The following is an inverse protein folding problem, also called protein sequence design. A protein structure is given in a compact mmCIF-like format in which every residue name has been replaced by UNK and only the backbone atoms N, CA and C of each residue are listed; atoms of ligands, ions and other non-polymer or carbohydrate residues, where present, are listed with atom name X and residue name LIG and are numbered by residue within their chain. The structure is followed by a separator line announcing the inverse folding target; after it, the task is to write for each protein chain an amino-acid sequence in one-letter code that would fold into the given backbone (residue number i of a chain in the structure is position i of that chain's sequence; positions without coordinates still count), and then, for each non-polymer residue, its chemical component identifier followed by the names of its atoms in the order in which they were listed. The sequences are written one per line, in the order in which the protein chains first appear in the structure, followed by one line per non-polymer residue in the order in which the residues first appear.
data_IF_298762465022
#
_entry.id   IF_298762465022
#
_cell.length_a   1.000
_cell.length_b   1.000
_cell.length_c   1.000
_cell.angle_alpha   90.00
_cell.angle_beta   90.00
_cell.angle_gamma   90.00
#
_symmetry.space_group_name_H-M   'P 1'
#
loop_
_entity.id
_entity.type
_entity.pdbx_description
1 polymer ?
#
# COMPACT_ATOMS: atom_id res chain seq x y z
N UNK A 1 5.05 -30.77 -0.41
CA UNK A 1 4.95 -29.49 -1.10
C UNK A 1 4.60 -28.19 -0.35
N UNK A 2 5.60 -27.31 -0.51
CA UNK A 2 5.59 -25.79 0.29
C UNK A 2 4.37 -24.72 -0.57
N UNK A 3 3.15 -24.97 -0.26
CA UNK A 3 1.80 -23.93 -0.85
C UNK A 3 2.70 -22.87 -1.11
N UNK A 4 2.59 -22.35 -2.47
CA UNK A 4 3.48 -20.78 -2.54
C UNK A 4 2.31 -19.81 -2.33
N UNK A 5 2.62 -19.58 -1.40
CA UNK A 5 1.55 -18.24 -1.06
C UNK A 5 1.89 -17.12 -1.93
N UNK A 6 1.00 -16.29 -2.73
CA UNK A 6 1.40 -15.29 -3.20
C UNK A 6 1.51 -13.93 -2.56
N UNK A 7 1.67 -12.86 -2.59
CA UNK A 7 1.45 -11.70 -1.47
C UNK A 7 0.82 -10.56 -2.70
N UNK A 8 0.02 -10.33 -1.68
CA UNK A 8 -1.34 -8.96 -2.09
C UNK A 8 -0.66 -7.68 -0.92
N UNK A 9 0.12 -6.80 -1.26
CA UNK A 9 0.08 -5.64 -0.74
C UNK A 9 -0.88 -4.87 -0.87
N UNK A 10 -1.44 -3.92 -0.23
CA UNK A 10 -2.29 -2.63 -0.17
C UNK A 10 -1.09 -1.39 0.84
N UNK A 11 -0.69 -0.68 0.17
CA UNK A 11 -0.06 0.43 0.33
C UNK A 11 -0.39 1.79 0.49
N UNK A 12 -1.10 2.13 1.82
CA UNK A 12 -2.19 2.88 2.06
C UNK A 12 -2.29 3.97 3.27
N UNK A 13 -2.69 5.03 3.16
CA UNK A 13 -2.75 5.70 4.46
C UNK A 13 -4.40 6.80 3.78
N UNK A 14 -5.10 7.43 4.97
CA UNK A 14 -5.79 8.54 4.43
C UNK A 14 -5.35 9.57 4.64
N UNK A 15 -3.85 9.92 4.69
CA UNK A 15 -3.38 10.91 4.16
C UNK A 15 -2.68 11.22 2.75
N UNK A 16 -2.86 12.85 2.54
CA UNK A 16 -2.05 12.83 1.10
C UNK A 16 -0.55 12.75 0.54
N UNK A 17 0.27 12.53 0.14
CA UNK A 17 1.79 12.82 0.06
C UNK A 17 2.27 12.49 1.01
N UNK A 18 2.11 11.26 1.78
CA UNK A 18 2.85 10.71 2.65
C UNK A 18 3.95 9.48 2.29
N UNK A 19 4.06 9.42 0.77
CA UNK A 19 4.82 8.38 -0.06
C UNK A 19 3.94 7.24 0.08
N UNK A 20 2.80 6.74 -0.56
CA UNK A 20 2.37 5.67 -0.75
C UNK A 20 3.05 5.29 -2.34
N UNK A 21 2.81 5.98 -3.39
CA UNK A 21 3.38 5.98 -4.14
C UNK A 21 5.21 5.17 -4.63
N UNK A 22 6.21 6.34 -3.60
CA UNK A 22 7.16 5.76 -3.44
C UNK A 22 7.08 4.41 -2.79
N UNK A 23 6.62 4.00 -2.00
CA UNK A 23 6.50 2.81 -1.34
C UNK A 23 6.10 1.58 -2.34
N UNK A 24 5.12 1.73 -3.06
CA UNK A 24 4.22 1.18 -4.03
C UNK A 24 5.44 0.77 -5.24
N UNK A 25 6.31 2.11 -5.39
CA UNK A 25 7.43 1.73 -6.54
C UNK A 25 8.67 0.85 -6.05
N UNK A 26 9.11 0.81 -4.97
CA UNK A 26 9.79 0.63 -4.48
C UNK A 26 9.08 -1.39 -4.15
N UNK A 27 8.78 -1.58 -4.03
CA UNK A 27 8.15 -2.76 -3.50
C UNK A 27 8.35 -3.64 -5.23
N UNK A 28 7.18 -2.79 -6.52
CA UNK A 28 7.36 -3.14 -7.43
C UNK A 28 8.99 -3.55 -8.69
N UNK A 29 9.58 -2.49 -7.72
CA UNK A 29 11.14 -2.24 -8.52
C UNK A 29 11.75 -3.60 -7.84
N UNK A 30 11.84 -4.01 -6.63
CA UNK A 30 12.42 -4.76 -5.89
C UNK A 30 11.55 -6.32 -6.61
N UNK A 31 10.67 -6.65 -7.09
CA UNK A 31 10.13 -7.77 -7.49
C UNK A 31 10.59 -7.75 -9.16
N UNK A 32 10.56 -6.67 -10.05
CA UNK A 32 11.22 -7.04 -10.97
C UNK A 32 12.59 -6.92 -11.65
N UNK A 33 13.88 -6.59 -10.39
CA UNK A 33 15.54 -6.48 -10.23
C UNK A 33 15.53 -7.98 -10.12
N UNK A 34 14.52 -8.62 -9.17
CA UNK A 34 14.73 -9.91 -8.86
C UNK A 34 14.34 -10.96 -9.86
N UNK A 35 13.95 -10.31 -11.11
CA UNK A 35 13.29 -11.24 -12.26
C UNK A 35 11.98 -12.05 -11.65
N UNK A 36 11.46 -11.61 -10.36
CA UNK A 36 9.76 -11.98 -10.13
C UNK A 36 8.76 -11.45 -10.37
N UNK A 37 7.42 -12.25 -10.80
CA UNK A 37 6.54 -11.69 -11.65
C UNK A 37 5.77 -11.06 -10.25
N UNK A 38 5.20 -9.67 -10.97
CA UNK A 38 4.41 -8.76 -10.19
C UNK A 38 4.22 -7.69 -11.29
N UNK A 39 2.48 -7.16 -10.69
CA UNK A 39 1.55 -6.50 -10.99
C UNK A 39 1.37 -5.83 -9.74
N UNK A 40 0.97 -4.31 -11.00
CA UNK A 40 0.74 -3.29 -9.59
C UNK A 40 -0.87 -2.62 -10.49
N UNK A 41 -1.06 -2.29 -9.16
CA UNK A 41 -2.75 -1.39 -9.60
C UNK A 41 -2.38 -0.21 -9.00
N UNK A 42 -2.61 0.79 -9.97
CA UNK A 42 -2.87 2.33 -9.46
C UNK A 42 -4.37 2.47 -9.23
N UNK A 43 -4.75 2.93 -8.30
CA UNK A 43 -6.29 3.65 -7.53
C UNK A 43 -6.07 4.91 -6.98
N UNK A 44 -4.97 5.91 -8.26
CA UNK A 44 -4.60 7.34 -7.79
C UNK A 44 -5.31 7.95 -8.90
N UNK A 45 -6.15 9.20 -8.63
CA UNK A 45 -6.79 9.97 -9.47
C UNK A 45 -6.04 11.33 -9.98
N UNK A 46 -5.11 11.70 -8.80
CA UNK A 46 -4.45 12.98 -9.22
C UNK A 46 -2.85 12.98 -8.88
N UNK A 47 -2.37 13.58 -9.69
CA UNK A 47 -0.96 13.93 -9.48
C UNK A 47 0.25 12.96 -10.12
N UNK A 48 1.24 12.79 -9.73
CA UNK A 48 2.12 11.27 -10.15
C UNK A 48 1.80 10.23 -10.07
N UNK A 49 1.64 9.34 -10.70
CA UNK A 49 0.93 8.00 -10.29
C UNK A 49 1.55 6.77 -10.36
N UNK A 50 1.92 5.79 -9.78
CA UNK A 50 2.38 4.89 -10.45
C UNK A 50 3.10 4.40 -11.72
N UNK A 51 1.25 4.09 -12.43
CA UNK A 51 1.89 4.28 -13.85
C UNK A 51 2.42 4.82 -14.50
N UNK A 52 3.02 6.06 -14.09
CA UNK A 52 3.81 6.86 -14.44
C UNK A 52 5.40 6.61 -14.93
N UNK A 53 5.43 5.79 -13.34
CA UNK A 53 6.93 5.17 -13.38
C UNK A 53 7.48 3.72 -13.74
N UNK A 54 6.11 2.67 -13.47
CA UNK A 54 6.31 1.58 -13.76
C UNK A 54 4.91 1.18 -15.52
N UNK A 55 4.57 1.68 -16.64
CA UNK A 55 3.82 2.02 -17.45
C UNK A 55 4.10 0.09 -17.69
N UNK A 56 5.00 -0.61 -17.26
CA UNK A 56 4.96 -2.15 -18.18
C UNK A 56 4.42 -3.08 -17.37
N UNK A 57 4.28 -2.46 -15.76
CA UNK A 57 3.53 -3.72 -14.84
C UNK A 57 2.22 -2.88 -14.60
N UNK A 58 2.12 -1.66 -14.49
CA UNK A 58 1.09 -1.25 -13.70
C UNK A 58 -0.47 -1.01 -14.58
N UNK A 59 -1.75 -1.36 -13.65
CA UNK A 59 -2.93 -1.33 -14.31
C UNK A 59 -3.45 -0.08 -13.43
N UNK A 60 -3.65 0.88 -14.09
CA UNK A 60 -5.01 2.11 -13.57
C UNK A 60 -6.85 1.08 -13.16
N UNK A 61 -7.01 1.03 -12.22
CA UNK A 61 -8.15 0.80 -11.66
C UNK A 61 -9.05 1.48 -11.16
N UNK A 62 -10.32 1.82 -11.61
CA UNK A 62 -11.43 2.55 -10.94
C UNK A 62 -12.28 1.39 -9.78
N UNK A 63 -12.31 2.32 -8.56
CA UNK A 63 -13.44 1.20 -8.39
C UNK A 63 -14.92 2.27 -7.69
N UNK A 64 -15.08 3.09 -8.22
CA UNK A 64 -16.13 3.70 -8.05
C UNK A 64 -17.47 3.26 -8.06
N UNK A 65 -17.47 2.77 -8.92
CA UNK A 65 -18.73 1.62 -9.23
C UNK A 65 -18.66 0.31 -9.19
N UNK A 66 -19.58 -0.59 -9.02
CA UNK A 66 -19.98 -1.82 -9.07
C UNK A 66 -19.04 -2.69 -10.20
N UNK A 67 -19.10 -2.08 -11.49
CA UNK A 67 -18.25 -2.58 -12.17
C UNK A 67 -17.15 -3.04 -12.30
N UNK A 68 -16.50 -1.58 -11.92
CA UNK A 68 -15.45 -1.27 -11.59
C UNK A 68 -14.33 -2.35 -10.54
N UNK A 69 -15.38 -1.87 -9.61
CA UNK A 69 -14.48 -3.01 -8.18
C UNK A 69 -14.84 -4.52 -8.73
N UNK A 70 -15.65 -5.11 -9.23
CA UNK A 70 -15.87 -6.48 -10.11
C UNK A 70 -14.94 -6.90 -10.40
N UNK A 71 -14.65 -5.95 -11.81
CA UNK A 71 -13.06 -6.12 -12.88
C UNK A 71 -11.94 -5.95 -11.76
N UNK A 72 -11.56 -5.01 -10.95
CA UNK A 72 -10.36 -4.56 -10.45
C UNK A 72 -10.04 -5.91 -9.42
N UNK A 73 -11.10 -6.87 -8.15
CA UNK A 73 -10.90 -7.68 -7.18
C UNK A 73 -10.75 -9.21 -7.94
N UNK A 74 -11.34 -8.97 -9.26
CA UNK A 74 -11.03 -10.80 -10.10
C UNK A 74 -9.90 -10.36 -10.52
N UNK A 75 -9.67 -9.30 -10.77
CA UNK A 75 -7.85 -9.23 -11.15
C UNK A 75 -7.13 -9.95 -10.35
N UNK A 76 -7.35 -9.24 -8.79
CA UNK A 76 -6.88 -9.46 -7.90
C UNK A 76 -6.55 -10.49 -7.59
N UNK A 77 -7.68 -12.09 -7.95
CA UNK A 77 -7.24 -13.18 -7.15
C UNK A 77 -7.06 -14.03 -8.56
N UNK A 78 -7.09 -13.73 -9.79
CA UNK A 78 -6.77 -14.36 -11.26
C UNK A 78 -5.34 -14.95 -10.15
N UNK A 79 -4.83 -15.96 -10.83
CA UNK A 79 -4.00 -17.53 -10.43
C UNK A 79 -2.72 -17.28 -11.63
N UNK A 80 -2.43 -16.33 -12.66
CA UNK A 80 -1.77 -15.85 -13.22
C UNK A 80 -0.62 -15.14 -13.05
N UNK A 81 -0.76 -14.27 -12.09
CA UNK A 81 -0.44 -13.18 -11.72
C UNK A 81 0.63 -13.61 -10.53
N UNK A 82 2.30 -13.35 -10.62
CA UNK A 82 3.11 -13.17 -8.79
C UNK A 82 2.43 -12.32 -7.94
N UNK A 83 3.60 -11.21 -7.50
CA UNK A 83 3.05 -10.54 -6.16
C UNK A 83 2.27 -9.93 -6.98
N UNK A 84 1.22 -8.91 -5.98
CA UNK A 84 0.08 -7.87 -6.34
C UNK A 84 0.63 -6.86 -5.21
N UNK A 85 0.15 -5.55 -6.29
CA UNK A 85 0.76 -4.06 -4.96
C UNK A 85 -0.52 -3.26 -5.36
N UNK A 86 -1.14 -2.82 -4.58
CA UNK A 86 -1.70 -1.96 -4.58
C UNK A 86 -1.39 -0.74 -4.33
N UNK A 87 -1.17 0.46 -4.95
CA UNK A 87 -1.37 1.87 -4.88
C UNK A 87 -2.50 2.24 -4.47
N UNK A 88 -3.21 2.67 -3.07
CA UNK A 88 -3.97 3.21 -2.90
C UNK A 88 -4.53 4.92 -2.42
N UNK A 89 -4.86 5.75 -3.58
CA UNK A 89 -5.42 6.92 -2.88
C UNK A 89 -6.09 7.29 -2.11
N UNK A 90 -5.95 8.30 -0.83
CA UNK A 90 -6.20 8.70 -0.13
C UNK A 90 -7.97 9.03 -0.26
N UNK A 91 -8.15 9.35 -1.22
CA UNK A 91 -9.30 9.65 -1.38
C UNK A 91 -10.35 8.22 -1.48
N UNK A 92 -10.12 6.96 -2.04
CA UNK A 92 -10.87 6.40 -2.62
C UNK A 92 -10.41 4.99 -1.10
N UNK A 93 -9.55 5.36 0.06
CA UNK A 93 -9.22 4.73 1.49
C UNK A 93 -10.41 4.36 1.97
N UNK A 94 -11.48 5.15 2.34
CA UNK A 94 -12.49 4.61 2.97
C UNK A 94 -13.01 3.74 2.05
N UNK A 95 -13.35 3.91 0.58
CA UNK A 95 -14.35 2.92 0.22
C UNK A 95 -14.22 1.69 0.07
N UNK A 96 -12.19 1.46 -0.65
CA UNK A 96 -11.83 0.50 -0.80
C UNK A 96 -12.04 -0.44 0.78
N UNK A 97 -11.45 -0.26 1.79
CA UNK A 97 -11.62 -0.82 3.13
C UNK A 97 -13.49 -1.22 3.51
N UNK A 98 -14.76 -0.45 2.92
CA UNK A 98 -15.82 -0.48 2.58
C UNK A 98 -16.03 -1.74 2.43
N UNK A 99 -15.48 -1.72 0.72
CA UNK A 99 -15.94 -2.89 -0.11
C UNK A 99 -15.38 -3.84 0.39
N UNK A 100 -14.05 -4.39 0.49
CA UNK A 100 -12.92 -5.45 0.84
C UNK A 100 -14.08 -6.07 2.69
N UNK A 101 -14.37 -5.58 3.28
CA UNK A 101 -15.21 -5.69 4.44
C UNK A 101 -16.48 -6.62 3.75
N UNK A 102 -17.18 -5.49 3.09
CA UNK A 102 -18.55 -6.25 2.70
C UNK A 102 -18.30 -7.45 1.86
N UNK A 103 -17.69 -7.80 0.99
CA UNK A 103 -17.38 -8.88 0.03
C UNK A 103 -16.33 -9.90 0.38
N UNK A 104 -15.88 -9.84 1.91
CA UNK A 104 -14.33 -10.36 2.59
C UNK A 104 -13.55 -10.59 2.16
N UNK A 105 -12.97 -9.84 1.18
CA UNK A 105 -12.27 -9.98 -0.20
C UNK A 105 -11.02 -10.80 0.84
N UNK A 106 -10.44 -10.17 1.80
CA UNK A 106 -9.18 -11.11 2.33
C UNK A 106 -9.44 -12.29 2.83
N UNK A 107 -10.52 -12.60 3.38
CA UNK A 107 -10.99 -14.24 3.58
C UNK A 107 -10.54 -15.29 1.79
N UNK A 108 -11.38 -14.70 0.76
CA UNK A 108 -11.73 -15.40 0.00
C UNK A 108 -9.89 -15.41 -0.85
N UNK A 109 -9.57 -14.33 -0.70
CA UNK A 109 -7.92 -14.28 -1.13
C UNK A 109 -7.12 -15.22 -0.42
N UNK A 110 -7.22 -15.60 0.63
CA UNK A 110 -6.27 -16.56 1.60
C UNK A 110 -6.84 -18.09 0.84
N UNK A 111 -8.22 -18.11 0.87
CA UNK A 111 -8.49 -19.43 0.60
C UNK A 111 -7.69 -19.88 -1.57
N UNK A 112 -7.49 -18.82 -2.52
CA UNK A 112 -6.85 -18.66 -3.04
C UNK A 112 -4.91 -18.70 -3.02
N UNK A 113 -4.75 -19.25 -2.05
CA UNK A 113 -3.20 -18.84 -1.69
C UNK A 113 -2.28 -17.71 -1.56
N UNK A 114 -3.15 -16.34 -1.33
CA UNK A 114 -2.93 -15.31 -1.63
C UNK A 114 -3.16 -14.33 -0.64
N UNK A 115 -1.60 -14.18 0.12
CA UNK A 115 -1.75 -13.89 1.40
C UNK A 115 -1.94 -12.14 1.58
N UNK A 116 -2.73 -11.69 2.20
CA UNK A 116 -3.27 -9.73 2.13
C UNK A 116 -2.19 -9.09 2.80
N UNK A 117 -1.19 -8.12 2.74
CA UNK A 117 -0.67 -7.29 3.51
C UNK A 117 -0.87 -5.80 3.40
N UNK A 118 -1.13 -5.19 4.29
CA UNK A 118 -2.03 -3.89 4.41
C UNK A 118 -0.05 -3.02 4.90
N UNK A 119 0.49 -2.89 3.93
CA UNK A 119 1.26 -1.36 4.55
C UNK A 119 0.57 -0.08 4.83
N UNK A 120 0.91 0.20 5.99
CA UNK A 120 -0.13 1.70 6.60
C UNK A 120 0.89 2.55 6.83
N UNK A 121 0.95 3.60 5.53
CA UNK A 121 2.00 4.39 5.91
C UNK A 121 1.85 5.56 7.04
N UNK A 122 2.30 5.50 8.53
CA UNK A 122 1.82 6.68 9.34
C UNK A 122 2.20 7.91 9.32
N UNK A 123 1.23 8.79 9.16
CA UNK A 123 1.29 10.63 9.18
C UNK A 123 1.48 10.98 10.26
N UNK A 124 1.86 11.61 11.07
CA UNK A 124 1.70 12.93 12.26
C UNK A 124 -0.07 13.10 12.40
N UNK A 125 -1.00 13.22 11.57
CA UNK A 125 -2.08 13.71 11.25
C UNK A 125 -2.79 12.41 11.99
N UNK A 126 -4.07 13.15 13.18
CA UNK A 126 -5.03 12.70 13.55
C UNK A 126 -5.75 11.90 13.20
N UNK A 127 -6.18 12.13 11.91
CA UNK A 127 -6.90 11.29 10.72
C UNK A 127 -6.32 9.60 11.04
N UNK A 128 -4.82 10.07 10.64
CA UNK A 128 -3.80 8.57 10.36
C UNK A 128 -3.52 7.49 11.53
N UNK A 129 -3.83 8.23 12.88
CA UNK A 129 -4.44 7.30 13.72
C UNK A 129 -5.14 6.66 14.13
N UNK A 130 -6.38 7.54 14.02
CA UNK A 130 -7.70 6.90 13.88
C UNK A 130 -7.94 5.78 12.95
N UNK A 131 -7.45 6.27 11.82
CA UNK A 131 -7.78 4.90 10.48
C UNK A 131 -6.75 3.74 10.49
N UNK A 132 -5.37 3.94 11.31
CA UNK A 132 -4.92 2.60 11.79
C UNK A 132 -5.66 2.08 12.82
N UNK A 133 -6.32 2.61 14.13
CA UNK A 133 -6.87 2.16 14.87
C UNK A 133 -8.01 1.24 14.28
N UNK A 134 -8.93 2.11 13.72
CA UNK A 134 -9.71 1.13 12.80
C UNK A 134 -9.41 -0.23 12.27
N UNK A 135 -8.54 0.18 11.05
CA UNK A 135 -7.99 -1.21 10.16
C UNK A 135 -7.57 -2.09 11.61
N UNK A 136 -6.83 -1.88 12.34
CA UNK A 136 -6.49 -2.86 13.43
C UNK A 136 -7.75 -3.35 14.06
N UNK A 137 -8.66 -3.02 14.18
CA UNK A 137 -9.60 -3.80 14.89
C UNK A 137 -10.69 -4.62 13.67
N UNK A 138 -10.45 -4.34 12.54
CA UNK A 138 -11.54 -5.20 11.55
C UNK A 138 -10.95 -5.80 10.37
N UNK A 139 -9.63 -4.84 10.27
CA UNK A 139 -8.67 -5.93 8.84
C UNK A 139 -8.47 -7.18 9.58
N UNK A 140 -9.01 -8.48 8.64
CA UNK A 140 -8.41 -9.92 8.86
C UNK A 140 -7.05 -9.68 7.80
N UNK A 141 -6.33 -8.88 7.18
CA UNK A 141 -5.23 -8.57 6.65
C UNK A 141 -3.69 -8.40 7.82
N UNK A 142 -2.81 -8.87 7.70
CA UNK A 142 -1.57 -8.47 8.48
C UNK A 142 -1.17 -7.12 8.03
N UNK A 143 -1.20 -6.58 8.79
CA UNK A 143 -1.10 -4.78 9.38
C UNK A 143 0.22 -4.35 9.57
N UNK A 144 1.03 -3.77 8.55
CA UNK A 144 2.35 -3.49 8.52
C UNK A 144 2.43 -2.02 9.34
N UNK A 145 2.98 -0.90 9.86
CA UNK A 145 2.62 0.42 9.90
C UNK A 145 4.34 0.64 9.29
N UNK A 146 4.09 1.49 8.26
CA UNK A 146 5.30 2.26 7.78
C UNK A 146 5.66 3.06 8.00
N UNK A 147 6.75 3.61 8.61
CA UNK A 147 7.41 4.91 9.06
C UNK A 147 7.98 5.93 7.76
N UNK A 148 7.37 6.90 6.81
CA UNK A 148 8.48 7.56 6.22
C UNK A 148 9.50 9.05 6.43
N UNK A 149 10.72 8.81 7.28
CA UNK A 149 11.46 9.37 8.13
C UNK A 149 11.52 10.96 7.39
N UNK A 150 11.57 11.07 5.36
CA UNK A 150 11.73 12.36 4.74
C UNK A 150 10.26 12.94 5.27
N UNK A 151 9.38 12.66 5.85
CA UNK A 151 8.40 13.42 6.47
C UNK A 151 8.00 13.78 7.85
N UNK A 152 8.85 12.63 8.61
CA UNK A 152 9.10 13.25 9.91
C UNK A 152 10.09 13.83 10.67
N UNK A 153 10.92 14.79 9.83
CA UNK A 153 11.54 15.65 10.59
C UNK A 153 11.37 16.94 10.03
N UNK A 154 10.01 17.29 9.60
CA UNK A 154 9.48 18.34 9.03
C UNK A 154 8.54 18.59 10.32
N UNK A 155 8.20 18.18 11.47
CA UNK A 155 7.60 18.01 12.38
C UNK A 155 7.96 19.15 13.46
N UNK A 156 7.58 19.71 14.10
CA UNK A 156 7.89 21.10 14.93
C UNK A 156 8.71 20.18 16.49
N UNK A 157 9.41 20.23 17.20
CA UNK A 157 9.73 20.16 18.46
C UNK A 157 8.93 20.27 19.08
N UNK A 158 7.95 19.33 19.62
CA UNK A 158 7.09 19.58 20.49
C UNK A 158 5.48 18.62 20.66
N UNK A 159 5.67 17.84 19.89
CA UNK A 159 4.17 17.10 19.40
C UNK A 159 4.82 15.37 19.92
N UNK A 160 3.91 15.16 21.00
CA UNK A 160 4.10 13.99 21.22
C UNK A 160 4.31 12.96 20.76
N UNK A 161 5.46 12.07 20.32
CA UNK A 161 5.53 10.93 18.99
C UNK A 161 4.63 9.80 20.17
N UNK A 162 3.30 9.43 19.21
CA UNK A 162 2.74 8.25 19.34
C UNK A 162 3.12 7.58 20.49
N UNK A 163 3.45 6.68 21.66
CA UNK A 163 3.97 5.79 22.40
C UNK A 163 4.69 5.36 21.51
N UNK A 164 5.19 5.03 22.00
CA UNK A 164 6.74 3.84 21.69
C UNK A 164 6.23 2.32 21.59
N UNK A 165 5.24 2.30 22.55
CA UNK A 165 5.11 1.09 23.30
C UNK A 165 3.72 -0.08 22.59
N UNK A 166 3.17 0.68 21.46
CA UNK A 166 1.85 0.18 20.90
C UNK A 166 2.02 -0.27 19.53
N UNK A 167 3.19 -0.18 19.12
CA UNK A 167 3.31 -0.45 17.20
C UNK A 167 4.16 -1.90 17.42
N UNK A 168 4.25 -3.00 17.45
CA UNK A 168 5.19 -4.27 17.64
C UNK A 168 6.30 -4.62 16.51
N UNK A 169 6.24 -4.08 15.07
CA UNK A 169 6.91 -4.20 14.39
C UNK A 169 6.44 -2.95 13.31
N UNK A 170 7.81 -1.70 13.23
CA UNK A 170 7.13 -0.58 12.15
C UNK A 170 8.62 -1.12 11.22
N UNK A 171 8.09 -1.05 9.85
CA UNK A 171 9.13 -0.89 8.41
C UNK A 171 9.44 0.69 8.31
N UNK A 172 10.97 1.24 8.47
CA UNK A 172 11.26 2.57 8.66
C UNK A 172 11.97 2.74 6.91
N UNK A 173 11.25 3.40 6.40
CA UNK A 173 11.73 4.38 5.37
C UNK A 173 13.11 5.13 5.52
N UNK A 174 14.37 5.02 5.83
CA UNK A 174 15.35 5.62 5.91
C UNK A 174 15.29 7.30 5.10
N UNK A 175 15.53 8.45 5.63
CA UNK A 175 16.04 9.27 4.72
C UNK A 175 17.06 9.40 3.89
N UNK A 176 16.46 9.44 2.22
CA UNK A 176 17.43 9.33 1.73
C UNK A 176 18.42 10.64 1.29
N UNK A 177 19.69 10.27 1.33
CA UNK A 177 20.67 11.18 0.76
C UNK A 177 20.55 11.66 0.03
N UNK A 178 20.61 13.38 -0.01
CA UNK A 178 20.69 13.50 -1.74
C UNK A 178 20.88 13.18 -2.99
N UNK A 179 22.02 12.39 -3.12
CA UNK A 179 22.31 11.95 -4.48
C UNK A 179 21.33 10.80 -4.69
N UNK A 180 20.83 10.10 -3.95
CA UNK A 180 19.89 8.76 -3.71
C UNK A 180 18.71 9.59 -3.89
N UNK A 181 18.03 10.54 -3.48
CA UNK A 181 17.14 11.63 -4.05
C UNK A 181 17.01 11.58 -5.35
N UNK A 182 17.44 12.03 -5.56
CA UNK A 182 17.52 12.60 -7.38
C UNK A 182 17.11 11.17 -7.93
N UNK A 183 18.11 10.28 -7.59
CA UNK A 183 18.19 8.78 -8.44
C UNK A 183 16.43 8.34 -8.29
N UNK A 184 16.00 8.27 -7.69
CA UNK A 184 14.19 7.93 -7.36
C UNK A 184 13.33 8.63 -8.04
N UNK A 185 14.01 10.64 -8.13
CA UNK A 185 12.99 10.57 -8.93
C UNK A 185 12.91 10.91 -10.61
N UNK A 186 14.79 10.22 -11.04
CA UNK A 186 14.93 10.18 -12.63
C UNK A 186 14.90 8.67 -13.11
N UNK A 187 14.66 7.84 -12.14
CA UNK A 187 14.15 6.23 -12.58
C UNK A 187 13.02 5.68 -12.80
#
# INVERSE_FOLDING_TARGET
MTDKTTPLYVVCSPCRGVGKTLVSRLLAEFYVVNDRPVAAFDLADEGPQLTDYLPGITTVADIADTRGQMTFFDRLIANDVGARIIDLSHRVFKNFFTVVQEIRFFEEARCRSIEPLVLFIIDPDPKSAKAYGVLRQFSQASLLPVRNQIKTDAIPHGVARPNANIVPTSLDIPLLTFPLRALVFFL
#
